data_IF_037386740727
#
_entry.id   IF_037386740727
#
_cell.length_a   1.000
_cell.length_b   1.000
_cell.length_c   1.000
_cell.angle_alpha   90.00
_cell.angle_beta   90.00
_cell.angle_gamma   90.00
#
_symmetry.space_group_name_H-M   'P 1'
#
loop_
_entity.id
_entity.type
_entity.pdbx_description
1 polymer ?
#
# COMPACT_ATOMS: atom_id res chain seq x y z
N UNK A 1 -41.66 31.32 -6.91
CA UNK A 1 -42.22 32.87 -6.55
C UNK A 1 -40.68 34.41 -7.68
N UNK A 2 -41.64 34.22 -8.17
CA UNK A 2 -41.00 35.45 -9.24
C UNK A 2 -41.89 36.84 -8.28
N UNK A 3 -41.60 37.96 -7.94
CA UNK A 3 -40.95 38.84 -9.38
C UNK A 3 -40.73 40.15 -8.32
N UNK A 4 -39.99 41.45 -8.64
CA UNK A 4 -39.56 42.07 -10.09
C UNK A 4 -39.44 43.41 -9.86
N UNK A 5 -37.98 44.32 -10.09
CA UNK A 5 -38.19 45.43 -9.70
C UNK A 5 -38.97 45.50 -7.70
N UNK A 6 -38.72 44.28 -7.52
CA UNK A 6 -39.23 44.24 -5.77
C UNK A 6 -38.55 42.92 -5.20
N UNK A 7 -37.36 42.84 -5.76
CA UNK A 7 -36.21 41.92 -5.08
C UNK A 7 -36.70 40.62 -4.70
N UNK A 8 -37.53 39.73 -5.70
CA UNK A 8 -37.91 38.34 -5.06
C UNK A 8 -36.50 37.95 -6.09
N UNK A 9 -35.60 36.59 -5.78
CA UNK A 9 -34.84 35.74 -6.61
C UNK A 9 -35.37 34.42 -6.41
N UNK A 10 -35.20 34.20 -7.66
CA UNK A 10 -35.52 32.48 -7.93
C UNK A 10 -33.83 31.71 -7.24
N UNK A 11 -34.48 31.35 -6.11
CA UNK A 11 -32.53 30.60 -5.99
C UNK A 11 -33.08 29.17 -5.87
N UNK A 12 -32.31 28.11 -6.91
CA UNK A 12 -32.39 26.95 -6.98
C UNK A 12 -32.24 26.25 -5.78
N UNK A 13 -32.85 24.81 -5.60
CA UNK A 13 -32.52 24.30 -4.43
C UNK A 13 -31.10 23.81 -4.02
N UNK A 14 -30.48 23.76 -3.09
CA UNK A 14 -28.68 23.58 -2.55
C UNK A 14 -28.20 24.68 -3.44
N UNK A 15 -28.46 26.19 -3.58
CA UNK A 15 -27.71 27.36 -4.30
C UNK A 15 -27.69 28.29 -3.49
N UNK A 16 -26.64 29.33 -3.25
CA UNK A 16 -26.65 30.65 -3.08
C UNK A 16 -26.37 31.54 -3.91
N UNK A 17 -26.81 32.42 -3.80
CA UNK A 17 -27.28 33.80 -5.11
C UNK A 17 -26.38 34.69 -4.31
N UNK A 18 -25.26 35.32 -5.71
CA UNK A 18 -24.40 36.46 -5.08
C UNK A 18 -25.50 37.75 -5.94
N UNK A 19 -25.40 38.89 -5.01
CA UNK A 19 -26.39 40.05 -5.83
C UNK A 19 -24.82 41.11 -5.72
N UNK A 20 -24.69 41.77 -6.87
CA UNK A 20 -24.05 42.51 -6.93
C UNK A 20 -24.59 44.02 -7.05
N UNK A 21 -24.23 44.86 -6.23
CA UNK A 21 -25.06 45.56 -6.57
C UNK A 21 -26.34 46.06 -5.18
N UNK A 22 -26.63 44.45 -4.37
CA UNK A 22 -27.74 44.35 -3.37
C UNK A 22 -29.24 43.65 -4.54
N UNK A 23 -29.35 44.04 -5.93
CA UNK A 23 -30.30 44.06 -6.48
C UNK A 23 -29.83 43.43 -7.70
N UNK A 24 -28.81 42.75 -8.18
CA UNK A 24 -29.01 42.03 -9.40
C UNK A 24 -28.18 41.26 -9.29
N UNK A 25 -28.74 39.71 -9.35
CA UNK A 25 -27.73 38.41 -9.26
C UNK A 25 -26.81 38.69 -10.80
N UNK A 26 -25.46 38.13 -10.07
CA UNK A 26 -24.04 38.12 -10.68
C UNK A 26 -23.75 36.58 -10.64
N UNK A 27 -24.19 35.69 -9.68
CA UNK A 27 -23.42 34.68 -9.78
C UNK A 27 -24.85 33.62 -9.17
N UNK A 28 -24.94 32.74 -9.12
CA UNK A 28 -25.68 31.01 -8.00
C UNK A 28 -24.80 29.79 -8.20
N UNK A 29 -24.55 29.31 -7.61
CA UNK A 29 -23.68 28.18 -7.48
C UNK A 29 -24.46 27.20 -7.99
N UNK A 30 -25.60 26.76 -8.79
CA UNK A 30 -25.93 26.05 -9.10
C UNK A 30 -26.44 26.44 -10.81
N UNK A 31 -26.33 27.61 -11.11
CA UNK A 31 -26.36 27.94 -12.33
C UNK A 31 -25.11 28.08 -12.78
N UNK A 32 -24.69 26.67 -13.59
CA UNK A 32 -23.42 26.72 -14.33
C UNK A 32 -23.48 27.25 -15.98
N UNK A 33 -23.01 28.06 -15.99
CA UNK A 33 -22.97 28.66 -17.17
C UNK A 33 -21.91 27.97 -18.04
N UNK A 34 -20.30 27.28 -17.47
CA UNK A 34 -19.34 26.76 -18.08
C UNK A 34 -19.99 25.81 -18.86
N UNK A 35 -19.30 25.23 -20.32
CA UNK A 35 -18.99 24.23 -20.70
C UNK A 35 -18.70 22.79 -20.02
N UNK A 36 -19.33 22.01 -19.40
CA UNK A 36 -18.92 20.32 -19.23
C UNK A 36 -18.12 19.92 -20.21
N UNK A 37 -16.53 19.78 -19.61
CA UNK A 37 -15.39 18.63 -20.08
C UNK A 37 -15.85 17.10 -19.77
N UNK A 38 -16.09 16.38 -20.32
CA UNK A 38 -16.07 14.72 -20.25
C UNK A 38 -14.19 14.39 -20.65
N UNK A 39 -13.65 13.98 -19.28
CA UNK A 39 -12.69 13.11 -19.96
C UNK A 39 -12.54 11.84 -20.09
N UNK A 40 -12.00 11.66 -21.82
CA UNK A 40 -12.08 10.19 -22.45
C UNK A 40 -9.99 9.70 -22.32
N UNK A 41 -9.91 8.39 -22.37
CA UNK A 41 -8.57 8.02 -21.80
C UNK A 41 -8.65 7.32 -23.41
N UNK A 42 -7.88 7.77 -24.57
CA UNK A 42 -7.71 6.93 -25.89
C UNK A 42 -6.46 5.73 -25.96
N UNK A 43 -6.03 5.15 -26.61
CA UNK A 43 -5.02 4.85 -27.14
C UNK A 43 -4.39 5.98 -27.86
N UNK A 44 -3.36 6.33 -27.74
CA UNK A 44 -3.05 7.21 -28.89
C UNK A 44 -2.77 6.76 -30.17
N UNK A 45 -3.37 6.79 -30.99
CA UNK A 45 -3.28 6.58 -32.72
C UNK A 45 -2.20 7.20 -32.98
N UNK A 46 -1.76 6.50 -34.23
CA UNK A 46 -0.06 6.44 -34.89
C UNK A 46 -0.45 8.13 -36.05
N UNK A 47 -1.61 8.83 -36.03
CA UNK A 47 -2.13 9.19 -37.10
C UNK A 47 -2.82 10.97 -36.45
N UNK A 48 -2.44 11.15 -34.98
CA UNK A 48 -3.06 12.13 -34.85
C UNK A 48 -2.03 13.40 -33.76
N UNK A 49 -1.26 11.95 -33.58
CA UNK A 49 -0.12 12.96 -32.32
C UNK A 49 1.05 11.73 -33.21
N UNK A 50 2.04 12.51 -32.85
CA UNK A 50 3.56 11.75 -33.14
C UNK A 50 3.91 11.06 -31.66
N UNK A 51 2.93 9.54 -31.71
CA UNK A 51 2.88 9.00 -31.11
C UNK A 51 3.53 7.68 -30.68
N UNK A 52 3.90 8.14 -29.59
CA UNK A 52 5.52 7.43 -29.11
C UNK A 52 5.31 5.82 -29.49
N UNK A 53 6.12 5.36 -30.14
CA UNK A 53 6.33 3.97 -30.91
C UNK A 53 6.32 2.71 -29.39
N UNK A 54 5.37 2.03 -29.77
CA UNK A 54 5.75 0.23 -28.71
C UNK A 54 7.03 0.84 -27.89
N UNK A 55 6.94 0.98 -27.08
CA UNK A 55 7.66 0.59 -25.75
C UNK A 55 8.24 -0.37 -26.09
N UNK A 56 9.81 -0.59 -26.04
CA UNK A 56 11.12 -1.11 -25.83
C UNK A 56 11.05 -1.51 -24.05
N UNK A 57 11.23 -2.86 -23.70
CA UNK A 57 11.44 -3.31 -22.41
C UNK A 57 12.54 -3.77 -21.96
N UNK A 58 13.08 -3.70 -21.19
CA UNK A 58 14.79 -4.07 -20.99
C UNK A 58 13.75 -5.03 -18.96
N UNK A 59 14.67 -5.91 -19.02
CA UNK A 59 14.45 -6.60 -16.95
C UNK A 59 15.86 -7.27 -16.64
N UNK A 60 15.24 -6.91 -15.28
CA UNK A 60 16.77 -7.67 -14.37
C UNK A 60 15.77 -8.21 -13.44
N UNK A 61 16.30 -9.18 -12.70
CA UNK A 61 16.18 -9.69 -11.43
C UNK A 61 16.52 -9.33 -10.34
N UNK A 62 15.50 -8.59 -9.35
CA UNK A 62 16.20 -8.48 -7.98
C UNK A 62 17.71 -8.79 -7.20
N UNK A 63 18.35 -8.28 -6.72
CA UNK A 63 19.33 -9.30 -6.44
C UNK A 63 18.98 -9.89 -4.69
N UNK A 64 18.40 -10.89 -4.80
CA UNK A 64 17.84 -11.28 -3.32
C UNK A 64 18.89 -13.04 -3.01
N UNK A 65 19.32 -12.64 -3.04
CA UNK A 65 20.35 -14.06 -2.95
C UNK A 65 21.08 -14.30 -1.24
N UNK A 66 21.61 -13.02 -0.92
CA UNK A 66 21.93 -13.29 0.12
C UNK A 66 20.61 -13.06 1.41
N UNK A 67 20.20 -11.92 0.68
CA UNK A 67 18.89 -11.79 2.04
C UNK A 67 17.77 -13.15 2.16
N UNK A 68 17.68 -13.92 0.92
CA UNK A 68 17.23 -15.27 1.14
C UNK A 68 18.09 -16.49 2.04
N UNK A 69 19.56 -15.89 2.21
CA UNK A 69 20.08 -16.86 2.46
C UNK A 69 19.95 -16.33 4.27
N UNK A 70 19.65 -15.27 4.54
CA UNK A 70 19.50 -14.70 6.00
C UNK A 70 20.65 -13.73 6.25
N UNK A 71 21.28 -13.22 5.36
CA UNK A 71 22.18 -12.38 5.58
C UNK A 71 22.02 -10.73 5.03
N UNK A 72 21.63 -10.20 5.98
CA UNK A 72 20.86 -8.76 6.11
C UNK A 72 22.48 -8.17 6.17
N UNK A 73 21.95 -6.41 6.29
CA UNK A 73 22.94 -4.89 6.52
C UNK A 73 22.93 -4.65 7.92
N UNK A 74 22.28 -5.40 9.02
CA UNK A 74 22.34 -5.54 10.21
C UNK A 74 21.50 -6.79 11.59
N UNK A 75 21.46 -6.53 12.65
CA UNK A 75 20.90 -7.67 13.39
C UNK A 75 20.37 -7.09 14.41
N UNK A 76 19.11 -7.52 14.84
CA UNK A 76 18.40 -7.11 16.03
C UNK A 76 18.09 -8.34 17.16
N UNK A 77 17.95 -8.63 17.90
CA UNK A 77 17.60 -9.28 19.00
C UNK A 77 15.88 -9.43 19.01
N UNK A 78 15.17 -8.28 18.65
CA UNK A 78 13.71 -8.45 18.23
C UNK A 78 12.99 -7.69 17.03
N UNK A 79 11.91 -7.78 16.89
CA UNK A 79 11.04 -7.22 16.42
C UNK A 79 11.42 -6.03 15.69
N UNK A 80 11.93 -4.68 14.68
CA UNK A 80 11.57 -3.30 14.73
C UNK A 80 10.08 -3.06 14.09
N UNK A 81 10.25 -2.17 14.56
CA UNK A 81 9.01 -1.19 13.63
C UNK A 81 9.67 -0.51 12.39
N UNK A 82 8.76 -1.05 11.17
CA UNK A 82 9.52 -0.80 10.05
C UNK A 82 9.36 0.92 9.74
N UNK A 83 8.78 2.06 10.15
CA UNK A 83 8.94 3.29 9.85
C UNK A 83 10.43 3.73 10.38
N UNK A 84 10.41 2.74 11.80
CA UNK A 84 11.62 3.68 12.51
C UNK A 84 12.78 2.58 12.29
N UNK A 85 12.99 1.52 11.54
CA UNK A 85 13.89 0.66 10.97
C UNK A 85 14.52 1.49 9.41
N UNK A 86 13.44 1.54 8.67
CA UNK A 86 13.53 1.99 7.41
C UNK A 86 13.82 4.20 7.56
N UNK A 87 13.11 4.76 8.68
CA UNK A 87 13.09 6.18 8.76
C UNK A 87 12.67 6.67 7.32
N UNK A 88 11.20 6.04 6.77
CA UNK A 88 10.70 5.95 5.73
C UNK A 88 11.90 6.60 3.98
N UNK A 89 12.76 5.75 4.04
CA UNK A 89 13.51 6.08 3.05
C UNK A 89 13.66 4.90 2.02
N UNK A 90 13.05 3.70 2.59
CA UNK A 90 12.06 2.85 1.33
C UNK A 90 11.30 2.61 2.07
N UNK A 91 10.00 1.96 0.82
CA UNK A 91 8.34 0.97 1.17
C UNK A 91 9.08 -0.28 2.04
N UNK A 92 10.36 -0.48 1.14
CA UNK A 92 10.57 -2.26 1.62
C UNK A 92 11.69 -2.41 2.91
N UNK A 93 11.15 -3.28 4.00
CA UNK A 93 12.14 -3.87 4.63
C UNK A 93 12.05 -5.42 4.51
N UNK A 94 13.28 -6.31 5.07
CA UNK A 94 13.36 -7.70 5.00
C UNK A 94 13.48 -7.97 6.08
N UNK A 95 12.56 -8.80 7.37
CA UNK A 95 12.61 -9.40 8.34
C UNK A 95 13.29 -10.38 7.94
N UNK A 96 14.56 -10.84 9.00
CA UNK A 96 15.22 -12.44 8.69
C UNK A 96 15.48 -13.42 9.80
N UNK A 97 15.07 -14.62 9.46
CA UNK A 97 15.28 -15.10 10.80
C UNK A 97 15.76 -16.60 10.65
N UNK A 98 16.35 -17.55 11.06
CA UNK A 98 16.54 -18.88 11.18
C UNK A 98 16.28 -19.70 12.01
N UNK A 99 15.89 -21.09 12.55
CA UNK A 99 15.80 -21.60 13.21
C UNK A 99 16.40 -23.15 12.72
N UNK A 100 16.64 -23.71 14.23
CA UNK A 100 17.52 -24.95 13.00
C UNK A 100 16.22 -26.31 13.84
N UNK A 101 16.53 -27.21 13.01
CA UNK A 101 15.22 -28.31 12.70
C UNK A 101 16.13 -29.24 12.97
N UNK A 102 16.51 -29.60 14.90
CA UNK A 102 17.56 -31.09 15.24
C UNK A 102 16.39 -32.41 14.80
N UNK A 103 15.66 -32.34 14.81
CA UNK A 103 14.59 -33.84 14.90
C UNK A 103 15.48 -34.26 12.91
N UNK A 104 15.56 -35.02 12.44
CA UNK A 104 16.65 -36.08 11.72
C UNK A 104 15.31 -36.24 10.51
N UNK A 105 14.21 -35.60 10.68
CA UNK A 105 13.13 -35.85 9.79
C UNK A 105 12.79 -34.78 9.04
N UNK A 106 11.85 -33.91 8.35
CA UNK A 106 11.38 -32.85 7.75
C UNK A 106 10.09 -32.69 8.74
N UNK A 107 9.97 -31.47 9.01
CA UNK A 107 8.08 -31.26 9.38
C UNK A 107 7.14 -30.65 8.75
N UNK A 108 6.34 -31.55 8.63
CA UNK A 108 5.35 -31.40 7.47
C UNK A 108 4.24 -30.77 8.30
N UNK A 109 2.82 -29.92 7.50
CA UNK A 109 1.87 -29.62 8.15
C UNK A 109 1.79 -28.53 8.59
N UNK A 110 2.62 -27.95 8.86
CA UNK A 110 3.01 -26.81 9.90
C UNK A 110 2.36 -25.25 9.16
N UNK A 111 1.77 -24.23 10.32
CA UNK A 111 1.77 -23.35 9.45
C UNK A 111 2.67 -22.09 9.93
N UNK A 112 3.39 -21.32 9.13
CA UNK A 112 4.30 -19.88 9.44
C UNK A 112 2.93 -19.01 9.66
N UNK A 113 3.04 -18.28 10.75
CA UNK A 113 2.29 -16.87 10.46
C UNK A 113 2.71 -15.80 11.08
N UNK A 114 2.88 -14.54 10.86
CA UNK A 114 3.02 -13.28 11.09
C UNK A 114 2.06 -12.47 11.17
N UNK A 115 2.28 -11.35 12.43
CA UNK A 115 0.53 -10.83 12.47
C UNK A 115 1.83 -9.42 11.89
N UNK A 116 1.22 -8.89 10.85
CA UNK A 116 1.39 -7.23 10.89
C UNK A 116 0.84 -5.90 10.94
N UNK A 117 1.32 -5.20 11.18
CA UNK A 117 0.23 -3.57 11.49
C UNK A 117 0.24 -2.66 10.35
N UNK A 118 -0.45 -1.45 10.00
CA UNK A 118 -0.75 -0.85 9.12
C UNK A 118 -1.02 -1.43 7.63
N UNK A 119 -1.44 -0.32 6.27
CA UNK A 119 -1.26 -1.01 5.29
C UNK A 119 0.05 -0.87 4.76
N UNK A 120 0.17 -2.62 5.10
CA UNK A 120 1.72 -3.25 4.36
C UNK A 120 1.21 -4.23 3.95
N UNK A 121 2.16 -4.94 2.42
CA UNK A 121 1.98 -5.93 1.96
C UNK A 121 3.21 -6.95 2.70
N UNK A 122 3.05 -8.14 2.73
CA UNK A 122 3.94 -9.08 3.89
C UNK A 122 4.35 -10.10 2.52
N UNK A 123 5.23 -10.69 1.86
CA UNK A 123 5.39 -11.59 1.51
C UNK A 123 6.64 -12.54 2.08
N UNK A 124 6.21 -13.83 1.79
CA UNK A 124 6.94 -14.83 2.74
C UNK A 124 7.73 -15.58 1.82
N UNK A 125 8.73 -16.03 1.97
CA UNK A 125 10.17 -16.94 1.76
C UNK A 125 10.40 -17.94 3.08
N UNK A 126 10.47 -18.95 2.48
CA UNK A 126 10.71 -20.31 3.71
C UNK A 126 12.01 -20.84 2.23
N UNK A 127 13.32 -21.11 3.33
CA UNK A 127 14.32 -21.59 2.11
C UNK A 127 14.55 -21.14 0.91
N UNK A 128 14.45 -19.78 0.92
CA UNK A 128 14.40 -19.15 -0.55
C UNK A 128 13.23 -19.49 -1.61
N UNK A 129 11.99 -19.86 -1.52
CA UNK A 129 11.20 -20.24 -1.73
C UNK A 129 9.62 -19.66 -1.25
N UNK A 130 9.66 -18.60 -2.25
CA UNK A 130 8.13 -17.83 -1.68
C UNK A 130 6.84 -18.60 -1.47
N UNK A 131 6.43 -18.09 -0.09
CA UNK A 131 5.14 -19.11 0.23
C UNK A 131 4.23 -18.47 0.06
N UNK A 132 4.12 -17.42 -0.26
CA UNK A 132 2.95 -16.28 -0.83
C UNK A 132 3.03 -15.26 0.16
N UNK A 133 2.04 -14.33 -0.13
CA UNK A 133 1.93 -13.00 0.41
C UNK A 133 0.39 -12.49 0.77
N UNK A 134 0.25 -11.71 1.90
CA UNK A 134 -0.94 -11.04 2.52
C UNK A 134 -0.97 -9.72 3.07
N UNK A 135 -1.86 -8.87 2.21
CA UNK A 135 -1.85 -7.32 2.50
C UNK A 135 -2.95 -6.72 3.85
N UNK A 136 -2.37 -5.84 4.09
CA UNK A 136 -3.35 -5.01 5.27
C UNK A 136 -3.16 -5.55 6.37
N UNK A 137 -3.86 -5.34 7.40
CA UNK A 137 -3.78 -5.20 9.12
C UNK A 137 -4.35 -6.15 9.46
N UNK A 138 -3.55 -7.51 8.57
CA UNK A 138 -4.17 -8.81 8.50
C UNK A 138 -3.02 -9.78 9.30
N UNK A 139 -3.23 -11.15 9.86
CA UNK A 139 -2.15 -12.09 10.22
C UNK A 139 -2.15 -13.08 8.82
N UNK A 140 -0.76 -12.79 8.53
CA UNK A 140 -0.31 -13.76 7.70
C UNK A 140 -0.32 -15.32 8.25
N UNK A 141 -1.11 -15.85 7.02
CA UNK A 141 -1.17 -17.70 7.14
C UNK A 141 -0.89 -18.21 6.50
N UNK A 142 0.04 -18.95 6.44
CA UNK A 142 0.62 -19.60 5.12
C UNK A 142 0.91 -21.87 5.53
N UNK A 143 0.74 -22.73 4.93
CA UNK A 143 1.55 -23.89 5.31
C UNK A 143 2.97 -23.88 4.61
N UNK A 144 3.84 -24.83 5.38
CA UNK A 144 5.00 -24.90 5.58
C UNK A 144 5.81 -26.08 5.19
N UNK A 145 6.55 -26.55 4.90
CA UNK A 145 7.23 -27.75 5.41
C UNK A 145 9.28 -27.43 5.67
N UNK A 146 8.93 -27.95 6.87
CA UNK A 146 10.98 -27.32 7.41
C UNK A 146 11.72 -28.30 6.97
N UNK A 147 12.66 -28.26 6.72
CA UNK A 147 13.47 -29.55 6.36
C UNK A 147 14.34 -29.71 7.73
N UNK A 148 15.03 -31.03 7.18
CA UNK A 148 16.38 -31.18 8.40
C UNK A 148 17.09 -29.93 9.10
N UNK A 149 17.65 -29.75 9.60
CA UNK A 149 18.91 -28.86 9.89
C UNK A 149 18.38 -27.52 9.73
N UNK A 150 18.92 -26.33 9.29
CA UNK A 150 19.06 -25.23 9.42
C UNK A 150 17.82 -24.19 8.23
N UNK A 151 16.80 -24.03 9.13
CA UNK A 151 15.70 -22.92 7.84
C UNK A 151 15.40 -21.81 8.23
N UNK A 152 15.75 -20.73 6.69
CA UNK A 152 15.98 -19.50 7.13
C UNK A 152 14.27 -19.40 6.27
N UNK A 153 13.95 -18.28 7.26
CA UNK A 153 12.39 -17.32 7.16
C UNK A 153 13.20 -16.14 6.93
N UNK A 154 11.95 -15.59 5.28
CA UNK A 154 12.35 -14.14 5.27
C UNK A 154 11.61 -13.41 4.73
N UNK A 155 10.91 -12.54 5.43
CA UNK A 155 9.41 -11.64 5.16
C UNK A 155 10.11 -10.44 4.26
N UNK A 156 9.45 -10.08 3.50
CA UNK A 156 9.38 -8.34 2.72
C UNK A 156 8.19 -7.96 3.05
N UNK A 157 8.10 -6.65 3.82
CA UNK A 157 7.58 -5.90 4.19
C UNK A 157 7.44 -4.90 2.89
N UNK A 158 6.10 -4.39 2.66
CA UNK A 158 6.39 -3.15 1.76
C UNK A 158 4.96 -1.83 2.23
N UNK A 159 5.59 -1.28 2.82
CA UNK A 159 4.58 -0.27 3.17
C UNK A 159 3.77 0.20 1.68
N UNK A 160 2.49 0.66 2.04
CA UNK A 160 1.77 1.38 0.99
C UNK A 160 1.31 2.99 1.70
N UNK A 161 2.01 3.92 1.65
CA UNK A 161 2.09 5.03 2.36
C UNK A 161 1.72 4.78 3.71
N UNK A 162 1.82 6.17 4.80
CA UNK A 162 1.89 6.12 6.06
C UNK A 162 0.79 6.90 6.41
N UNK A 163 -0.10 6.52 7.68
CA UNK A 163 -1.28 6.95 8.22
C UNK A 163 -0.79 8.99 8.10
N UNK A 164 -1.87 9.84 7.60
CA UNK A 164 -2.18 10.94 7.72
C UNK A 164 -2.77 11.59 8.37
N UNK A 165 -4.00 11.12 8.69
CA UNK A 165 -4.87 11.73 9.77
C UNK A 165 -5.74 10.93 10.78
N UNK A 166 -5.68 11.29 11.88
CA UNK A 166 -7.05 10.60 12.75
C UNK A 166 -5.85 10.69 14.40
N UNK A 167 -6.36 10.08 15.21
CA UNK A 167 -5.92 10.74 16.63
C UNK A 167 -4.65 10.02 16.89
N UNK A 168 -3.22 10.60 17.25
CA UNK A 168 -2.14 9.52 17.19
C UNK A 168 -1.08 8.97 16.06
N UNK A 169 -1.57 9.40 14.54
CA UNK A 169 -1.68 9.03 13.44
C UNK A 169 0.04 8.62 13.42
N UNK A 170 0.64 9.17 14.01
CA UNK A 170 2.31 9.27 14.27
C UNK A 170 2.87 8.29 15.00
N UNK A 171 2.24 7.80 15.92
CA UNK A 171 2.76 6.81 16.53
C UNK A 171 2.42 4.90 16.39
N UNK A 172 1.51 4.77 15.62
CA UNK A 172 1.02 3.64 14.85
C UNK A 172 2.16 3.17 14.60
N UNK A 173 2.09 1.50 14.87
CA UNK A 173 3.31 0.69 13.96
C UNK A 173 3.41 0.24 12.84
N UNK A 174 4.26 0.44 11.98
CA UNK A 174 4.17 -0.68 10.38
C UNK A 174 4.83 -1.83 10.13
N UNK A 175 4.54 -2.52 9.70
CA UNK A 175 5.45 -3.42 9.10
C UNK A 175 5.12 -4.49 10.25
N UNK A 176 6.17 -5.95 10.05
CA UNK A 176 6.14 -6.98 11.26
C UNK A 176 6.49 -6.77 12.26
N UNK A 177 5.25 -6.59 13.42
CA UNK A 177 5.28 -6.28 14.55
C UNK A 177 4.86 -7.49 15.46
N UNK A 178 4.40 -8.66 14.83
CA UNK A 178 4.45 -9.90 15.68
C UNK A 178 3.07 -9.89 16.17
N UNK A 179 2.96 -11.18 17.04
CA UNK A 179 3.77 -12.36 16.87
C UNK A 179 4.06 -12.81 15.67
N UNK A 180 5.37 -14.00 15.61
CA UNK A 180 5.72 -14.26 14.41
C UNK A 180 6.34 -15.78 14.75
N UNK A 181 5.48 -16.75 14.23
CA UNK A 181 6.13 -17.87 14.78
C UNK A 181 5.45 -19.10 14.15
N UNK A 182 5.95 -20.51 13.86
CA UNK A 182 5.37 -21.79 13.43
C UNK A 182 4.48 -22.28 14.22
N UNK A 183 3.95 -23.17 13.53
CA UNK A 183 2.95 -23.94 14.71
C UNK A 183 2.41 -24.83 13.92
N UNK A 184 1.39 -26.32 14.45
CA UNK A 184 1.15 -27.54 13.65
C UNK A 184 1.54 -28.47 14.74
#
# INVERSE_FOLDING_TARGET
MDLQQDGHYFVPAWSVTVLGGCNKEIYNTAKVKTQTSIMEMKQADNEDYNAPSQLSWMWTFEPMKDTLQGRGQFSAARLLEQKRATSDASDYLWYMTSFDNKIGSSWNNLTLYANTTGEVVLHAYVNGKLIGFEQGNQRFERPVSLVPGRNNITLLSATVGLANYGAFFDTYSNGVTGPVGVDG
#
